data_IF_901401498122
#
_entry.id   IF_901401498122
#
_cell.length_a   1.000
_cell.length_b   1.000
_cell.length_c   1.000
_cell.angle_alpha   90.00
_cell.angle_beta   90.00
_cell.angle_gamma   90.00
#
_symmetry.space_group_name_H-M   'P 1'
#
loop_
_entity.id
_entity.type
_entity.pdbx_description
1 polymer ?
#
# COMPACT_ATOMS: atom_id res chain seq x y z
N UNK A 1 12.36 -3.59 14.02
CA UNK A 1 11.83 -4.58 12.76
C UNK A 1 10.05 -4.27 13.69
N UNK A 2 9.43 -3.25 13.00
CA UNK A 2 7.98 -3.43 13.12
C UNK A 2 7.04 -3.30 12.03
N UNK A 3 6.63 -4.31 11.67
CA UNK A 3 5.39 -4.41 10.42
C UNK A 3 4.00 -3.32 11.04
N UNK A 4 4.01 -2.40 10.30
CA UNK A 4 2.35 -1.70 10.75
C UNK A 4 1.49 -3.33 10.67
N UNK A 5 0.37 -2.48 12.05
CA UNK A 5 -0.35 -3.10 12.28
C UNK A 5 -1.74 -2.75 11.54
N UNK A 6 -1.88 -3.71 10.16
CA UNK A 6 -2.88 -2.70 9.14
C UNK A 6 -4.63 -3.31 9.84
N UNK A 7 -4.94 -4.33 10.53
CA UNK A 7 -6.12 -4.78 10.64
C UNK A 7 -6.43 -3.51 11.76
N UNK A 8 -5.87 -2.53 12.23
CA UNK A 8 -5.80 -1.69 13.56
C UNK A 8 -7.45 -0.64 12.70
N UNK A 9 -7.01 -0.91 10.97
CA UNK A 9 -7.69 0.21 10.46
C UNK A 9 -8.83 -0.34 10.06
N UNK A 10 -9.42 -1.77 9.80
CA UNK A 10 -10.62 -2.59 9.40
C UNK A 10 -11.36 -1.71 9.93
N UNK A 11 -11.55 -1.56 10.68
CA UNK A 11 -12.95 -0.90 11.09
C UNK A 11 -13.81 0.25 10.52
N UNK A 12 -12.84 0.93 9.04
CA UNK A 12 -13.07 2.66 9.05
C UNK A 12 -12.99 2.60 7.93
N UNK A 13 -14.32 1.35 7.39
CA UNK A 13 -14.73 1.13 6.16
C UNK A 13 -15.77 2.32 5.40
N UNK A 14 -15.53 4.03 5.92
CA UNK A 14 -15.61 5.60 5.36
C UNK A 14 -14.29 5.70 4.62
N UNK A 15 -13.17 5.14 5.39
CA UNK A 15 -11.86 5.55 4.73
C UNK A 15 -11.83 5.45 2.82
N UNK A 16 -11.58 6.55 2.55
CA UNK A 16 -11.05 6.71 0.97
C UNK A 16 -9.75 6.73 0.92
N UNK A 17 -9.19 7.28 1.64
CA UNK A 17 -7.67 7.53 1.15
C UNK A 17 -6.69 7.63 3.21
N UNK A 18 -5.74 7.15 2.66
CA UNK A 18 -4.59 6.86 3.93
C UNK A 18 -3.41 7.97 3.60
N UNK A 19 -3.46 8.15 4.63
CA UNK A 19 -1.43 8.93 4.29
C UNK A 19 -0.94 8.90 5.44
N UNK A 20 0.05 8.06 5.51
CA UNK A 20 1.68 7.59 6.43
C UNK A 20 2.73 8.30 5.93
N UNK A 21 3.19 9.22 6.06
CA UNK A 21 4.23 10.13 5.83
C UNK A 21 5.63 9.88 7.11
N UNK A 22 6.86 9.58 7.11
CA UNK A 22 7.77 9.95 7.73
C UNK A 22 7.47 9.09 9.64
N UNK A 23 7.09 7.77 8.64
CA UNK A 23 6.74 7.04 10.28
C UNK A 23 7.18 5.91 10.11
N UNK A 24 8.52 5.72 9.29
CA UNK A 24 9.83 4.90 9.67
C UNK A 24 9.38 3.19 9.45
N UNK A 25 8.14 3.67 8.57
CA UNK A 25 7.43 2.02 7.82
C UNK A 25 9.06 1.44 6.89
N UNK A 26 8.88 0.04 7.18
CA UNK A 26 10.15 -0.51 6.51
C UNK A 26 9.55 -1.45 6.06
N UNK A 27 8.36 -2.12 6.02
CA UNK A 27 7.64 -3.07 4.77
C UNK A 27 6.37 -2.83 4.45
N UNK A 28 6.06 -3.45 3.67
CA UNK A 28 4.27 -3.65 3.46
C UNK A 28 3.88 -5.49 3.87
N UNK A 29 3.43 -5.78 4.65
CA UNK A 29 3.16 -7.12 5.30
C UNK A 29 1.57 -6.83 4.59
N UNK A 30 1.36 -8.00 3.88
CA UNK A 30 0.29 -9.13 3.50
C UNK A 30 -0.65 -8.78 4.21
N UNK A 31 -0.96 -8.39 5.40
CA UNK A 31 -2.10 -8.00 6.65
C UNK A 31 -2.65 -6.27 5.77
N UNK A 32 -2.14 -5.73 5.28
CA UNK A 32 -2.79 -4.14 3.86
C UNK A 32 -3.85 -4.89 3.29
N UNK A 33 -3.88 -6.20 2.99
CA UNK A 33 -5.15 -6.28 1.96
C UNK A 33 -6.51 -6.32 2.87
N UNK A 34 -6.33 -5.90 4.47
CA UNK A 34 -8.15 -5.72 5.46
C UNK A 34 -8.22 -4.39 4.95
N UNK A 35 -7.37 -3.38 4.22
CA UNK A 35 -7.63 -2.34 3.76
C UNK A 35 -8.18 -1.95 2.40
N UNK A 36 -8.61 -3.32 2.15
CA UNK A 36 -8.51 -3.55 0.26
C UNK A 36 -9.44 -2.31 -0.37
N UNK A 37 -10.44 -1.85 0.82
CA UNK A 37 -11.54 -1.07 0.82
C UNK A 37 -11.17 0.67 0.18
N UNK A 38 -10.09 1.19 0.23
CA UNK A 38 -9.26 2.33 0.23
C UNK A 38 -9.17 2.47 -1.51
N UNK A 39 -9.48 3.78 -2.24
CA UNK A 39 -9.10 4.05 -3.13
C UNK A 39 -8.23 4.38 -3.38
N UNK A 40 -7.07 4.96 -1.99
CA UNK A 40 -5.55 5.89 -1.97
C UNK A 40 -5.03 5.56 -1.07
N UNK A 41 -3.73 5.14 -1.18
CA UNK A 41 -2.72 5.10 0.04
C UNK A 41 -1.56 5.92 -0.16
N UNK A 42 -1.07 6.78 0.10
CA UNK A 42 0.32 7.50 0.53
C UNK A 42 1.29 7.13 1.49
N UNK A 43 2.40 5.94 1.10
CA UNK A 43 2.87 5.97 2.27
C UNK A 43 4.55 6.27 1.77
N UNK A 44 4.68 7.45 1.12
CA UNK A 44 5.70 8.19 0.75
C UNK A 44 6.87 8.28 2.01
N UNK A 45 7.74 8.64 1.78
CA UNK A 45 8.79 9.19 2.71
C UNK A 45 8.42 7.72 4.06
N UNK A 46 8.98 6.73 3.56
CA UNK A 46 9.50 5.87 5.09
C UNK A 46 10.30 5.47 4.44
N UNK A 47 10.99 4.46 4.83
CA UNK A 47 12.01 3.34 4.86
C UNK A 47 11.31 1.57 4.03
N UNK A 48 10.20 1.65 3.42
CA UNK A 48 9.97 0.70 2.87
C UNK A 48 10.83 -0.27 2.24
N UNK A 49 11.49 -1.18 1.99
CA UNK A 49 12.46 -1.93 1.21
C UNK A 49 11.78 -3.08 0.98
N UNK A 50 10.65 -3.61 1.29
CA UNK A 50 10.41 -5.10 1.10
C UNK A 50 8.42 -4.84 1.00
N UNK A 51 7.99 -5.57 0.16
CA UNK A 51 6.71 -5.60 -0.05
C UNK A 51 6.29 -6.74 -0.48
N UNK A 52 4.95 -7.65 0.06
CA UNK A 52 4.76 -8.90 0.09
C UNK A 52 4.07 -8.59 -1.15
N UNK A 53 4.21 -10.09 -2.07
CA UNK A 53 3.97 -10.42 -3.42
C UNK A 53 2.15 -10.03 -3.44
N UNK A 54 2.10 -9.79 -2.71
CA UNK A 54 0.22 -10.07 -2.72
C UNK A 54 -0.25 -8.65 -1.83
N UNK A 55 0.38 -7.61 -1.54
CA UNK A 55 -0.28 -6.74 -0.71
C UNK A 55 -1.11 -6.13 -1.64
N UNK A 56 -1.75 -5.72 -2.79
CA UNK A 56 -2.32 -4.87 -2.75
C UNK A 56 -2.82 -5.32 -3.91
N UNK A 57 -2.62 -6.60 -3.74
CA UNK A 57 -3.65 -7.70 -4.97
C UNK A 57 -4.99 -7.54 -5.12
N UNK A 58 -5.56 -7.14 -3.45
CA UNK A 58 -7.06 -7.06 -3.51
C UNK A 58 -7.57 -6.14 -3.31
N UNK A 59 -6.64 -4.86 -4.13
CA UNK A 59 -7.39 -3.59 -3.70
C UNK A 59 -8.18 -2.95 -5.33
N UNK A 60 -9.36 -3.55 -5.46
CA UNK A 60 -9.99 -3.46 -7.01
C UNK A 60 -10.26 -2.60 -7.10
N UNK A 61 -10.80 -1.35 -6.23
CA UNK A 61 -10.74 0.16 -6.46
C UNK A 61 -10.00 1.22 -6.34
N UNK A 62 -8.29 0.88 -6.50
CA UNK A 62 -7.51 1.41 -6.15
C UNK A 62 -7.66 2.32 -7.11
N UNK A 63 -7.01 3.66 -6.96
CA UNK A 63 -6.63 4.59 -7.89
C UNK A 63 -5.28 5.53 -8.24
N UNK A 64 -5.30 5.41 -6.61
CA UNK A 64 -3.66 5.94 -6.36
C UNK A 64 -2.60 5.03 -5.53
N UNK A 65 -1.32 4.58 -5.74
CA UNK A 65 -1.02 3.77 -4.79
C UNK A 65 1.08 4.93 -4.79
N UNK A 66 1.27 5.62 -4.32
CA UNK A 66 2.18 6.81 -3.65
C UNK A 66 3.43 5.68 -2.95
N UNK A 67 4.69 5.45 -3.27
CA UNK A 67 5.46 5.02 -2.42
C UNK A 67 6.91 5.17 -3.13
N UNK A 68 6.50 6.88 -3.04
CA UNK A 68 7.77 7.67 -3.44
C UNK A 68 8.58 7.91 -2.27
N UNK A 69 10.07 7.98 -2.28
CA UNK A 69 10.98 8.52 -1.49
C UNK A 69 10.59 7.25 0.09
N UNK A 70 10.95 6.17 -0.50
CA UNK A 70 11.35 5.12 0.11
C UNK A 70 12.47 3.81 -0.46
N UNK A 71 12.83 2.63 -0.10
CA UNK A 71 14.24 2.02 -0.34
C UNK A 71 13.55 0.61 -1.02
N UNK A 72 12.07 0.99 -2.14
CA UNK A 72 11.71 -0.08 -2.84
C UNK A 72 13.14 -0.70 -3.74
N UNK A 73 13.47 -1.68 -3.42
CA UNK A 73 14.59 -2.36 -4.51
C UNK A 73 13.58 -2.81 -5.82
N UNK A 74 12.50 -3.85 -5.60
CA UNK A 74 11.58 -4.56 -6.54
C UNK A 74 10.11 -4.74 -6.51
N UNK A 75 9.57 -4.75 -7.37
CA UNK A 75 8.53 -4.69 -7.83
C UNK A 75 7.76 -5.69 -8.94
N UNK A 76 7.13 -6.61 -8.22
CA UNK A 76 6.65 -7.78 -9.45
C UNK A 76 5.05 -6.97 -9.57
N UNK A 77 4.53 -7.52 -10.58
CA UNK A 77 3.01 -7.55 -11.66
C UNK A 77 2.03 -7.93 -10.27
N UNK A 78 2.38 -9.14 -9.40
CA UNK A 78 1.48 -9.74 -8.67
C UNK A 78 1.17 -8.84 -7.52
N UNK A 79 2.01 -7.72 -7.44
CA UNK A 79 1.76 -7.14 -6.47
C UNK A 79 0.81 -6.49 -6.18
N UNK A 80 0.11 -6.38 -7.67
CA UNK A 80 -0.99 -5.00 -7.70
C UNK A 80 -2.11 -5.75 -8.42
N UNK A 81 -3.67 -5.31 -8.17
CA UNK A 81 -4.88 -5.82 -8.88
C UNK A 81 -4.55 -5.99 -10.04
N UNK A 82 -5.01 -7.53 -10.69
CA UNK A 82 -4.88 -7.71 -12.06
C UNK A 82 -6.45 -8.60 -12.11
N UNK A 83 -7.56 -7.95 -13.28
CA UNK A 83 -7.26 -6.18 -13.89
C UNK A 83 -6.70 -5.17 -12.90
N UNK A 84 -5.89 -3.85 -13.40
CA UNK A 84 -6.39 -2.93 -12.80
C UNK A 84 -7.00 -1.71 -13.00
N UNK A 85 -7.93 -1.88 -12.82
CA UNK A 85 -9.19 -1.52 -14.04
C UNK A 85 -9.33 0.15 -13.22
N UNK A 86 -9.05 0.35 -12.41
CA UNK A 86 -9.41 1.72 -11.70
C UNK A 86 -7.82 2.51 -11.61
N UNK A 87 -6.43 1.74 -11.38
CA UNK A 87 -5.67 2.18 -11.12
C UNK A 87 -4.93 2.88 -11.92
N UNK A 88 -5.15 4.59 -12.00
CA UNK A 88 -4.07 5.59 -12.41
C UNK A 88 -2.54 5.67 -12.23
N UNK A 89 -2.37 5.45 -10.88
CA UNK A 89 -1.07 5.98 -10.62
C UNK A 89 -0.41 4.85 -9.84
N UNK A 90 0.71 4.87 -10.42
CA UNK A 90 1.73 4.19 -9.08
C UNK A 90 3.07 5.17 -8.65
N UNK A 91 3.39 5.54 -7.64
CA UNK A 91 4.84 6.11 -7.50
C UNK A 91 5.89 5.49 -6.71
N UNK A 92 6.95 5.14 -7.62
CA UNK A 92 7.75 4.33 -6.66
C UNK A 92 9.03 4.97 -6.46
N UNK A 93 9.46 6.06 -6.81
CA UNK A 93 10.91 6.99 -6.55
C UNK A 93 10.30 8.22 -5.97
#
# INVERSE_FOLDING_TARGET
MGSWDWSALEGLKSLNFLMFHEMELQSIERDIERINFLNGVDLSKNEISWIDEQAFGKFWNMTYIILAENGIKEVKRSMFPNPASMLKLISLR
#
